data_IF_336009940895
#
_entry.id   IF_336009940895
#
_cell.length_a   1.000
_cell.length_b   1.000
_cell.length_c   1.000
_cell.angle_alpha   90.00
_cell.angle_beta   90.00
_cell.angle_gamma   90.00
#
_symmetry.space_group_name_H-M   'P 1'
#
loop_
_entity.id
_entity.type
_entity.pdbx_description
1 polymer ?
#
# COMPACT_ATOMS: atom_id res chain seq x y z
N UNK A 1 -28.52 29.53 30.36
CA UNK A 1 -29.07 28.00 30.04
C UNK A 1 -27.68 27.11 29.79
N UNK A 2 -26.89 26.63 30.70
CA UNK A 2 -26.12 25.94 30.97
C UNK A 2 -26.37 24.71 29.84
N UNK A 3 -25.68 24.48 28.94
CA UNK A 3 -25.25 22.80 28.27
C UNK A 3 -24.67 22.05 28.79
N UNK A 4 -25.51 21.04 29.53
CA UNK A 4 -25.06 20.26 30.36
C UNK A 4 -24.67 18.99 29.53
N UNK A 5 -23.90 19.00 29.22
CA UNK A 5 -23.12 18.37 27.73
C UNK A 5 -23.39 16.58 29.01
N UNK A 6 -24.13 15.67 28.39
CA UNK A 6 -24.59 15.18 29.05
C UNK A 6 -23.23 13.92 29.64
N UNK A 7 -23.08 13.69 30.50
CA UNK A 7 -21.88 12.57 31.18
C UNK A 7 -23.04 11.08 30.83
N UNK A 8 -23.92 11.11 29.86
CA UNK A 8 -24.30 10.01 29.28
C UNK A 8 -24.10 9.54 28.25
N UNK A 9 -23.73 11.15 27.55
CA UNK A 9 -23.11 10.72 26.01
C UNK A 9 -21.58 10.23 25.36
N UNK A 10 -20.58 10.45 27.11
CA UNK A 10 -19.27 10.21 26.98
C UNK A 10 -19.32 8.70 27.59
N UNK A 11 -20.41 8.19 28.50
CA UNK A 11 -20.73 7.23 28.85
C UNK A 11 -21.02 5.99 27.79
N UNK A 12 -21.85 6.09 26.70
CA UNK A 12 -22.11 5.49 25.62
C UNK A 12 -21.01 5.32 24.75
N UNK A 13 -20.25 6.30 24.68
CA UNK A 13 -19.22 6.39 23.73
C UNK A 13 -18.02 5.28 24.15
N UNK A 14 -18.12 4.91 25.46
CA UNK A 14 -17.15 4.21 26.31
C UNK A 14 -17.62 2.63 26.08
N UNK A 15 -19.00 3.05 26.09
CA UNK A 15 -19.47 1.11 25.99
C UNK A 15 -19.73 0.74 24.87
N UNK A 16 -18.96 1.42 23.51
CA UNK A 16 -19.06 0.49 22.19
C UNK A 16 -17.10 0.94 21.98
N UNK A 17 -16.57 1.34 22.39
CA UNK A 17 -15.11 1.00 22.14
C UNK A 17 -14.78 -0.49 22.14
N UNK A 18 -14.43 -1.15 21.08
CA UNK A 18 -14.09 -2.38 21.34
C UNK A 18 -12.87 -2.70 22.07
N UNK A 19 -12.60 -3.77 23.09
CA UNK A 19 -11.63 -4.07 23.98
C UNK A 19 -10.43 -4.36 23.18
N UNK A 20 -10.27 -5.04 22.48
CA UNK A 20 -9.07 -5.20 21.44
C UNK A 20 -8.04 -3.85 21.02
N UNK A 21 -9.09 -2.98 20.86
CA UNK A 21 -8.71 -1.22 20.28
C UNK A 21 -8.24 -0.96 21.79
N UNK A 22 -9.10 -1.00 22.76
CA UNK A 22 -8.34 -0.21 23.75
C UNK A 22 -6.71 -0.86 24.34
N UNK A 23 -6.64 -2.24 24.50
CA UNK A 23 -6.06 -3.51 24.71
C UNK A 23 -4.39 -2.45 23.80
N UNK A 24 -4.66 -2.71 22.45
CA UNK A 24 -3.66 -2.01 21.58
C UNK A 24 -3.13 -0.60 22.04
N UNK A 25 -4.24 0.28 22.30
CA UNK A 25 -4.02 2.09 22.41
C UNK A 25 -3.06 1.52 23.49
N UNK A 26 -3.31 1.19 24.91
CA UNK A 26 -2.33 1.15 25.87
C UNK A 26 -0.95 0.32 25.76
N UNK A 27 -1.12 -0.47 24.61
CA UNK A 27 0.63 -1.29 24.02
C UNK A 27 1.00 -0.05 23.59
N UNK A 28 0.31 0.29 22.80
CA UNK A 28 1.13 1.74 21.71
C UNK A 28 1.48 2.85 22.99
N UNK A 29 0.87 3.52 23.70
CA UNK A 29 1.24 4.38 24.94
C UNK A 29 2.45 3.93 25.78
N UNK A 30 2.26 2.34 26.02
CA UNK A 30 3.44 1.83 26.56
C UNK A 30 4.60 1.79 26.00
N UNK A 31 4.80 1.38 24.51
CA UNK A 31 5.92 1.70 23.81
C UNK A 31 6.35 2.80 23.41
N UNK A 32 5.64 3.85 23.68
CA UNK A 32 6.22 5.25 23.53
C UNK A 32 6.77 5.63 24.84
N UNK A 33 6.31 5.56 26.29
CA UNK A 33 6.86 5.61 27.45
C UNK A 33 8.24 4.87 27.21
N UNK A 34 8.37 3.15 27.47
CA UNK A 34 9.59 2.91 26.75
C UNK A 34 10.75 3.21 25.87
N UNK A 35 10.30 4.05 25.43
CA UNK A 35 11.33 4.61 23.90
C UNK A 35 11.96 5.63 24.71
N UNK A 36 11.18 6.75 25.35
CA UNK A 36 11.63 7.80 26.03
C UNK A 36 11.87 7.74 27.35
N UNK A 37 12.23 6.77 27.90
CA UNK A 37 12.53 5.82 29.10
C UNK A 37 12.10 6.78 30.26
N UNK A 38 10.47 6.25 30.61
CA UNK A 38 9.69 6.98 31.07
C UNK A 38 8.66 5.88 31.43
N UNK A 39 8.99 5.62 33.23
CA UNK A 39 8.45 4.85 33.63
C UNK A 39 7.00 5.50 33.96
N UNK A 40 5.54 4.82 34.50
CA UNK A 40 4.53 4.92 35.01
C UNK A 40 4.41 6.34 36.11
N UNK A 41 5.60 6.03 36.74
CA UNK A 41 5.42 7.37 37.84
C UNK A 41 5.90 8.80 37.44
N UNK A 42 6.85 8.41 36.44
CA UNK A 42 7.54 9.64 35.74
C UNK A 42 6.80 10.34 34.89
N UNK A 43 6.06 9.40 33.56
CA UNK A 43 4.44 10.24 33.30
C UNK A 43 3.79 10.43 33.72
N UNK A 44 3.12 10.24 35.05
CA UNK A 44 2.32 10.47 36.09
C UNK A 44 2.78 11.94 36.58
N UNK A 45 3.74 12.11 37.22
CA UNK A 45 4.70 13.33 37.55
C UNK A 45 5.07 14.42 36.47
N UNK A 46 5.58 14.25 35.38
CA UNK A 46 5.58 15.28 34.29
C UNK A 46 4.51 15.83 33.20
N UNK A 47 3.48 15.12 33.35
CA UNK A 47 1.78 15.03 32.41
C UNK A 47 0.60 15.74 33.43
N UNK A 48 1.03 15.85 34.94
CA UNK A 48 0.79 16.74 36.09
C UNK A 48 -0.48 15.44 36.69
N UNK A 49 -0.45 14.02 36.15
CA UNK A 49 -1.59 13.24 36.53
C UNK A 49 -1.47 12.14 37.56
N UNK A 50 -2.29 11.48 37.94
CA UNK A 50 -2.41 10.68 38.56
C UNK A 50 -1.31 8.90 38.06
N UNK A 51 -0.84 8.55 38.88
CA UNK A 51 -0.43 7.48 38.54
C UNK A 51 -1.28 6.23 37.95
N UNK A 52 -2.07 6.22 38.55
CA UNK A 52 -3.54 5.66 37.85
C UNK A 52 -4.43 5.26 36.96
N UNK A 53 -4.58 6.67 36.62
CA UNK A 53 -4.91 7.50 35.13
C UNK A 53 -3.58 6.50 34.07
N UNK A 54 -2.71 6.66 34.53
CA UNK A 54 -1.53 6.21 32.99
C UNK A 54 -1.68 4.94 33.32
N UNK A 55 -1.51 3.60 34.97
CA UNK A 55 -1.67 2.37 34.11
C UNK A 55 -2.92 1.97 33.95
N UNK A 56 -4.06 2.72 34.45
CA UNK A 56 -5.64 2.45 33.24
C UNK A 56 -5.61 2.69 32.04
N UNK A 57 -4.59 3.54 31.36
CA UNK A 57 -4.07 3.67 29.91
C UNK A 57 -3.82 2.25 29.34
N UNK A 58 -2.57 2.46 30.23
CA UNK A 58 -1.87 1.27 29.48
C UNK A 58 -2.05 -0.24 29.37
N UNK A 59 -3.28 -0.38 30.80
CA UNK A 59 -3.90 -1.93 30.64
C UNK A 59 -4.57 -1.81 29.57
N UNK A 60 -5.03 -0.79 28.80
CA UNK A 60 -6.21 -0.67 28.07
C UNK A 60 -7.81 -0.47 29.01
N UNK A 61 -8.07 -0.10 30.30
CA UNK A 61 -8.94 -0.12 30.90
C UNK A 61 -9.50 1.45 30.56
N UNK A 62 -8.64 2.17 30.16
CA UNK A 62 -9.53 3.78 29.92
C UNK A 62 -8.14 4.27 28.67
N UNK A 63 -9.23 5.29 28.11
CA UNK A 63 -9.04 5.51 26.27
C UNK A 63 -8.13 7.06 26.86
N UNK A 64 -6.69 6.89 26.30
CA UNK A 64 -5.57 8.54 26.68
C UNK A 64 -6.90 9.62 25.89
N UNK A 65 -6.89 10.37 26.85
CA UNK A 65 -7.39 11.54 26.36
C UNK A 65 -6.87 12.44 26.00
N UNK A 66 -8.00 13.46 24.64
CA UNK A 66 -7.01 14.89 24.04
C UNK A 66 -5.92 15.83 25.02
N UNK A 67 -6.52 16.04 26.18
CA UNK A 67 -6.07 16.96 27.34
C UNK A 67 -4.47 16.69 27.61
N UNK A 68 -4.67 14.52 27.55
CA UNK A 68 -3.06 14.16 28.05
C UNK A 68 -2.08 14.09 26.88
N UNK A 69 -2.62 14.11 25.76
CA UNK A 69 -2.39 13.72 24.45
C UNK A 69 -0.98 15.00 24.60
N UNK A 70 -2.20 16.39 24.30
CA UNK A 70 -1.24 17.51 24.16
C UNK A 70 -0.49 18.21 25.04
N UNK A 71 -0.71 17.94 26.75
CA UNK A 71 -0.01 17.95 27.33
C UNK A 71 2.04 16.86 27.26
N UNK A 72 1.74 15.24 26.69
CA UNK A 72 2.69 15.13 25.92
C UNK A 72 3.43 15.26 24.92
N UNK A 73 2.52 15.95 23.67
CA UNK A 73 3.08 16.61 22.89
C UNK A 73 4.42 18.15 23.02
N UNK A 74 3.31 18.81 24.26
CA UNK A 74 4.36 20.09 24.59
C UNK A 74 5.81 19.62 25.39
N UNK A 75 5.38 18.49 26.18
CA UNK A 75 7.06 18.47 26.71
C UNK A 75 7.76 17.15 26.16
N UNK A 76 6.98 16.48 25.51
CA UNK A 76 8.08 15.00 25.03
C UNK A 76 8.04 15.36 23.85
N UNK A 77 9.24 14.78 22.67
CA UNK A 77 9.73 14.75 21.18
C UNK A 77 8.77 13.79 20.31
N UNK A 78 7.15 13.91 20.82
CA UNK A 78 6.45 12.82 20.51
C UNK A 78 5.40 13.76 19.02
N UNK A 79 4.29 13.40 18.53
CA UNK A 79 3.34 13.85 17.74
C UNK A 79 2.07 13.64 18.12
N UNK A 80 1.12 14.29 17.94
CA UNK A 80 -0.07 14.14 18.28
C UNK A 80 -0.60 12.41 17.61
N UNK A 81 -0.74 11.75 15.80
CA UNK A 81 -0.98 10.87 15.46
C UNK A 81 0.09 9.78 16.34
N UNK A 82 1.14 9.86 16.87
CA UNK A 82 1.24 8.51 17.68
C UNK A 82 0.82 8.00 18.62
N UNK A 83 0.15 8.55 19.31
CA UNK A 83 -0.91 8.37 20.26
C UNK A 83 -3.00 7.75 19.60
N UNK A 84 -2.71 7.77 18.15
CA UNK A 84 -3.78 7.22 17.10
C UNK A 84 -3.67 5.97 16.65
N UNK A 85 -3.83 5.06 17.28
CA UNK A 85 -3.75 3.54 16.41
C UNK A 85 -4.64 3.39 15.30
N UNK A 86 -4.38 2.63 14.32
CA UNK A 86 -5.57 2.59 13.62
C UNK A 86 -6.78 1.36 14.17
N UNK A 87 -7.95 1.84 13.48
CA UNK A 87 -9.09 0.82 14.16
C UNK A 87 -9.07 -0.42 12.79
N UNK A 88 -9.50 -1.32 13.83
CA UNK A 88 -9.81 -2.46 13.04
C UNK A 88 -10.79 -2.87 12.54
N UNK A 89 -10.85 -2.15 11.16
CA UNK A 89 -11.94 -2.26 10.65
C UNK A 89 -12.31 -3.52 9.71
N UNK A 90 -11.91 -4.71 10.11
CA UNK A 90 -12.11 -6.17 9.24
C UNK A 90 -11.71 -7.23 10.35
N UNK A 91 -12.29 -7.17 11.48
CA UNK A 91 -11.82 -7.93 12.62
C UNK A 91 -12.14 -9.98 12.15
N UNK A 92 -12.48 -10.12 11.32
CA UNK A 92 -12.80 -11.62 10.52
C UNK A 92 -11.50 -11.99 9.62
N UNK A 93 -10.74 -10.92 9.18
CA UNK A 93 -9.66 -11.14 8.42
C UNK A 93 -10.20 -10.72 6.92
N UNK A 94 -11.48 -10.83 6.50
CA UNK A 94 -11.71 -10.02 5.03
C UNK A 94 -13.17 -9.13 5.49
N UNK A 95 -13.21 -8.27 4.60
CA UNK A 95 -13.89 -7.54 4.49
C UNK A 95 -15.00 -7.77 3.23
N UNK A 96 -15.89 -7.55 3.04
CA UNK A 96 -16.86 -6.88 1.79
C UNK A 96 -17.50 -6.01 2.11
N UNK A 97 -17.49 -5.72 0.69
CA UNK A 97 -18.89 -4.93 0.27
C UNK A 97 -19.84 -5.48 -0.43
N UNK A 98 -20.89 -4.86 -0.33
CA UNK A 98 -22.10 -5.22 -1.58
C UNK A 98 -21.70 -4.61 -2.51
N UNK A 99 -22.39 -5.19 -3.89
CA UNK A 99 -22.75 -3.86 -5.34
C UNK A 99 -23.69 -2.90 -4.84
N UNK A 100 -24.77 -3.61 -4.28
CA UNK A 100 -25.94 -2.49 -3.55
C UNK A 100 -25.19 -0.97 -2.50
N UNK A 101 -24.37 -1.76 -1.94
CA UNK A 101 -23.37 -0.37 -1.32
C UNK A 101 -22.28 0.44 -2.02
N UNK A 102 -22.04 -0.10 -2.82
CA UNK A 102 -21.30 0.54 -4.22
C UNK A 102 -22.47 1.61 -4.89
N UNK A 103 -23.61 1.06 -5.05
CA UNK A 103 -24.57 1.83 -5.77
C UNK A 103 -24.47 3.09 -5.13
N UNK A 104 -24.81 2.97 -3.63
CA UNK A 104 -25.12 3.68 -2.85
C UNK A 104 -24.59 4.77 -2.52
N UNK A 105 -23.07 4.69 -3.10
CA UNK A 105 -21.99 5.70 -2.71
C UNK A 105 -21.81 6.44 -4.21
N UNK A 106 -22.95 6.05 -4.77
CA UNK A 106 -22.92 6.56 -6.17
C UNK A 106 -22.33 8.09 -6.22
N UNK A 107 -21.69 8.61 -7.09
CA UNK A 107 -21.50 10.62 -7.24
C UNK A 107 -21.42 10.77 -8.92
N UNK A 108 -21.69 11.15 -9.45
CA UNK A 108 -21.92 12.26 -11.22
C UNK A 108 -21.14 13.03 -11.11
N UNK A 109 -19.65 12.95 -11.81
CA UNK A 109 -18.82 14.40 -12.06
C UNK A 109 -19.02 14.85 -13.43
N UNK A 110 -19.20 15.80 -13.28
CA UNK A 110 -19.28 16.79 -14.13
C UNK A 110 -17.69 17.00 -14.97
N UNK A 111 -17.39 17.35 -16.07
CA UNK A 111 -16.42 18.13 -16.67
C UNK A 111 -16.81 18.88 -17.77
N UNK A 112 -16.66 19.68 -17.93
CA UNK A 112 -16.98 20.72 -18.75
C UNK A 112 -18.56 20.95 -19.35
N UNK A 113 -19.03 20.46 -18.22
CA UNK A 113 -20.35 21.10 -17.84
C UNK A 113 -21.27 19.93 -18.57
N UNK A 114 -20.55 19.08 -18.40
CA UNK A 114 -21.77 17.18 -18.93
C UNK A 114 -21.14 16.45 -17.95
N UNK A 115 -22.30 15.22 -17.37
CA UNK A 115 -21.32 14.24 -17.20
C UNK A 115 -20.74 13.39 -17.48
N UNK A 116 -19.41 13.36 -17.00
CA UNK A 116 -18.41 12.52 -17.41
C UNK A 116 -17.85 10.89 -17.01
N UNK A 117 -17.97 10.75 -15.70
CA UNK A 117 -18.09 9.72 -14.95
C UNK A 117 -18.99 9.29 -13.74
N UNK A 118 -19.63 8.14 -13.61
CA UNK A 118 -20.18 7.66 -12.22
C UNK A 118 -18.94 7.48 -11.48
N UNK A 119 -18.45 7.78 -10.40
CA UNK A 119 -17.87 7.07 -9.18
C UNK A 119 -18.57 6.19 -8.49
N UNK A 120 -17.80 5.09 -8.16
CA UNK A 120 -18.41 3.91 -7.12
C UNK A 120 -17.35 3.66 -6.18
N UNK A 121 -17.38 3.69 -4.70
CA UNK A 121 -16.70 3.21 -3.96
C UNK A 121 -16.79 1.62 -4.16
N UNK A 122 -15.60 0.67 -3.90
CA UNK A 122 -15.65 -0.61 -3.56
C UNK A 122 -15.47 -0.97 -2.26
N UNK A 123 -14.93 -2.31 -1.65
CA UNK A 123 -13.97 -2.81 -0.71
C UNK A 123 -12.92 -2.04 -0.48
N UNK A 124 -13.19 -1.35 0.72
CA UNK A 124 -12.24 -0.92 1.50
C UNK A 124 -11.46 -0.96 2.98
N UNK A 125 -10.57 -1.11 3.52
CA UNK A 125 -10.22 -1.02 4.71
C UNK A 125 -9.44 0.16 5.32
N UNK A 126 -9.39 0.55 6.46
CA UNK A 126 -8.90 1.10 7.43
C UNK A 126 -7.09 0.90 7.38
N UNK A 127 -7.04 -0.56 7.38
CA UNK A 127 -5.75 -1.13 7.47
C UNK A 127 -5.38 -1.26 6.41
N UNK A 128 -5.93 -0.76 5.00
CA UNK A 128 -5.08 -1.04 4.15
C UNK A 128 -4.66 0.09 3.17
N UNK A 129 -3.71 0.52 2.18
CA UNK A 129 -3.80 1.06 1.52
C UNK A 129 -4.41 1.18 -0.04
N UNK A 130 -5.44 0.64 0.00
CA UNK A 130 -6.44 0.81 -1.69
C UNK A 130 -7.52 1.96 -1.53
N UNK A 131 -7.59 2.08 -2.36
CA UNK A 131 -8.57 3.28 -3.12
C UNK A 131 -9.34 2.76 -4.47
N UNK A 132 -9.60 1.20 -4.50
CA UNK A 132 -10.39 1.12 -5.58
C UNK A 132 -11.59 1.64 -6.09
N UNK A 133 -11.77 2.26 -7.33
CA UNK A 133 -13.07 3.07 -7.82
C UNK A 133 -13.80 2.13 -9.00
N UNK A 134 -15.06 1.74 -8.77
CA UNK A 134 -15.51 1.66 -10.09
C UNK A 134 -15.96 2.55 -11.05
N UNK A 135 -15.90 2.64 -12.31
CA UNK A 135 -15.67 4.22 -12.86
C UNK A 135 -16.48 3.70 -14.17
N UNK A 136 -17.89 4.32 -14.34
CA UNK A 136 -18.45 4.10 -15.69
C UNK A 136 -17.83 5.38 -16.65
N UNK A 137 -17.58 5.52 -17.62
CA UNK A 137 -17.16 6.40 -18.50
C UNK A 137 -18.95 6.91 -19.24
N UNK A 138 -18.91 7.95 -18.80
CA UNK A 138 -20.43 8.61 -19.28
C UNK A 138 -20.20 9.19 -20.70
N UNK A 139 -19.18 9.47 -20.72
CA UNK A 139 -18.79 10.67 -22.43
C UNK A 139 -17.75 9.53 -23.23
N UNK A 140 -18.70 10.09 -24.60
CA UNK A 140 -18.69 9.13 -25.62
C UNK A 140 -17.71 10.28 -26.97
N UNK A 141 -17.04 9.00 -27.51
CA UNK A 141 -16.25 9.70 -28.25
C UNK A 141 -16.21 9.55 -29.93
N UNK A 142 -16.38 9.83 -30.93
CA UNK A 142 -16.42 9.29 -32.41
C UNK A 142 -15.20 9.23 -32.76
N UNK A 143 -13.85 8.97 -32.32
CA UNK A 143 -12.92 8.55 -32.57
C UNK A 143 -11.53 8.05 -31.96
N UNK A 144 -10.60 7.81 -32.00
CA UNK A 144 -9.91 7.37 -30.85
C UNK A 144 -8.36 8.34 -31.30
N UNK A 145 -8.38 9.56 -31.23
CA UNK A 145 -7.71 10.73 -31.71
C UNK A 145 -6.81 11.18 -30.21
N UNK A 146 -6.20 10.98 -29.71
CA UNK A 146 -5.69 11.66 -28.11
C UNK A 146 -5.52 12.69 -27.98
N UNK A 147 -5.74 13.18 -29.16
CA UNK A 147 -5.93 15.39 -29.11
C UNK A 147 -7.45 15.56 -29.48
N UNK A 148 -8.68 14.72 -29.26
CA UNK A 148 -9.98 14.93 -29.22
C UNK A 148 -10.04 15.74 -28.31
N UNK A 149 -11.07 16.98 -28.08
CA UNK A 149 -11.61 17.58 -27.21
C UNK A 149 -12.34 17.82 -26.37
N UNK A 150 -13.24 16.43 -26.33
CA UNK A 150 -13.99 16.00 -25.91
C UNK A 150 -14.01 15.12 -24.32
N UNK A 151 -12.54 14.60 -24.82
CA UNK A 151 -11.05 14.12 -23.57
C UNK A 151 -11.12 15.04 -22.52
N UNK A 152 -11.85 14.89 -21.66
CA UNK A 152 -11.38 15.82 -20.13
C UNK A 152 -10.45 15.45 -19.10
N UNK A 153 -9.21 15.94 -18.77
CA UNK A 153 -8.17 15.27 -18.48
C UNK A 153 -7.94 16.05 -17.25
N UNK A 154 -7.65 14.59 -16.03
CA UNK A 154 -6.91 14.68 -15.18
C UNK A 154 -5.65 15.69 -14.80
N UNK A 155 -5.27 16.03 -13.80
CA UNK A 155 -3.90 16.57 -13.32
C UNK A 155 -2.94 15.36 -12.77
N UNK A 156 -3.36 14.24 -13.36
CA UNK A 156 -2.63 13.22 -12.26
C UNK A 156 -2.89 12.91 -11.29
N UNK A 157 -2.90 12.25 -10.11
CA UNK A 157 -3.19 12.20 -8.88
C UNK A 157 -2.17 11.19 -7.94
N UNK A 158 -1.97 11.64 -6.80
CA UNK A 158 -0.43 10.89 -6.08
C UNK A 158 -0.96 8.99 -5.79
N UNK A 159 -2.23 8.75 -6.15
CA UNK A 159 -1.75 7.29 -6.31
C UNK A 159 -1.67 6.49 -6.83
N UNK A 160 -0.81 5.74 -6.83
CA UNK A 160 -0.82 4.24 -7.71
C UNK A 160 -1.78 3.83 -8.48
N UNK A 161 -2.09 3.36 -9.83
CA UNK A 161 -3.15 3.07 -10.15
C UNK A 161 -2.73 1.76 -11.34
N UNK A 162 -3.18 1.01 -10.87
CA UNK A 162 -3.63 -0.14 -11.62
C UNK A 162 -5.00 -0.38 -12.19
N UNK A 163 -5.57 -0.62 -13.65
CA UNK A 163 -7.17 -0.45 -14.14
C UNK A 163 -7.36 -1.88 -14.57
N UNK A 164 -8.21 -2.14 -14.59
CA UNK A 164 -9.01 -3.50 -15.43
C UNK A 164 -9.99 -2.97 -16.73
N UNK A 165 -10.35 -3.04 -17.77
CA UNK A 165 -11.35 -2.60 -18.70
C UNK A 165 -12.33 -3.65 -18.71
N UNK A 166 -13.70 -2.81 -18.64
CA UNK A 166 -14.81 -3.55 -19.46
C UNK A 166 -15.88 -2.89 -20.40
N UNK A 167 -15.76 -3.65 -21.33
CA UNK A 167 -16.61 -2.76 -22.73
C UNK A 167 -14.92 -1.80 -23.27
N UNK A 168 -15.89 -0.91 -24.16
CA UNK A 168 -14.97 -0.33 -25.36
C UNK A 168 -14.74 0.83 -25.00
N UNK A 169 -13.78 0.69 -23.97
CA UNK A 169 -12.95 2.26 -23.08
C UNK A 169 -11.64 2.43 -24.43
N UNK A 170 -11.69 3.96 -24.19
CA UNK A 170 -10.33 4.72 -24.75
C UNK A 170 -9.79 4.88 -23.44
N UNK A 171 -8.09 4.48 -23.05
CA UNK A 171 -7.63 5.19 -22.17
C UNK A 171 -6.17 6.11 -22.69
N UNK A 172 -6.70 7.36 -22.03
CA UNK A 172 -5.85 8.48 -22.63
C UNK A 172 -4.40 8.98 -21.17
N UNK A 173 -3.49 8.80 -21.99
CA UNK A 173 -2.53 9.35 -21.34
C UNK A 173 -1.46 10.20 -21.76
N UNK A 174 -0.83 11.09 -20.89
CA UNK A 174 0.77 11.83 -21.41
C UNK A 174 1.60 11.13 -20.71
N UNK A 175 2.68 10.89 -22.23
CA UNK A 175 3.88 10.39 -22.21
C UNK A 175 4.84 11.09 -21.11
N UNK A 176 6.07 10.65 -21.47
CA UNK A 176 7.34 11.20 -20.95
C UNK A 176 7.92 12.81 -21.09
N UNK A 177 7.19 13.20 -22.41
CA UNK A 177 7.36 14.44 -22.77
C UNK A 177 6.21 15.37 -23.14
N UNK A 178 5.08 14.42 -22.17
CA UNK A 178 3.77 15.42 -22.18
C UNK A 178 2.48 15.04 -23.47
N UNK A 179 3.37 14.72 -24.41
CA UNK A 179 2.34 14.30 -25.48
C UNK A 179 1.09 13.59 -25.35
N UNK A 180 0.43 13.67 -25.64
CA UNK A 180 -0.95 12.86 -25.43
C UNK A 180 -0.80 11.70 -26.55
N UNK A 181 -1.50 10.73 -25.57
CA UNK A 181 -1.51 9.55 -26.41
C UNK A 181 -3.06 8.47 -26.04
N UNK A 182 -3.26 7.74 -26.93
CA UNK A 182 -4.32 7.16 -26.38
C UNK A 182 -3.76 5.64 -26.42
N UNK A 183 -4.84 4.89 -25.81
CA UNK A 183 -4.83 3.22 -25.61
C UNK A 183 -6.14 2.69 -26.08
N UNK A 184 -6.18 1.90 -27.14
CA UNK A 184 -7.44 1.48 -27.22
C UNK A 184 -8.03 0.30 -26.92
N UNK A 185 -8.79 0.17 -25.47
CA UNK A 185 -8.95 -1.28 -24.30
C UNK A 185 -10.39 -2.02 -24.79
N UNK A 186 -10.20 -2.95 -24.27
CA UNK A 186 -11.27 -4.13 -24.24
C UNK A 186 -11.32 -4.85 -23.35
N UNK A 187 -12.82 -5.68 -22.85
CA UNK A 187 -12.94 -6.32 -21.58
C UNK A 187 -11.73 -7.61 -21.52
N UNK A 188 -10.95 -7.46 -20.48
CA UNK A 188 -10.28 -7.91 -20.23
C UNK A 188 -8.77 -7.20 -20.10
N UNK A 189 -8.65 -6.09 -20.64
CA UNK A 189 -7.32 -5.73 -21.17
C UNK A 189 -7.31 -4.98 -19.63
N UNK A 190 -5.44 -4.46 -19.28
CA UNK A 190 -5.30 -3.60 -18.08
C UNK A 190 -4.19 -2.93 -18.31
N UNK A 191 -4.13 -2.02 -17.24
CA UNK A 191 -2.76 -0.82 -17.50
C UNK A 191 -2.46 -0.70 -15.95
N UNK A 192 -1.37 -0.13 -15.98
CA UNK A 192 -0.56 0.51 -14.73
C UNK A 192 -0.37 1.74 -15.48
N UNK A 193 -0.61 2.95 -14.28
CA UNK A 193 0.01 4.20 -14.70
C UNK A 193 0.86 5.00 -13.36
N UNK A 194 1.73 5.45 -13.48
CA UNK A 194 2.46 6.13 -12.18
C UNK A 194 2.19 7.01 -11.76
N UNK A 195 2.12 7.60 -10.49
CA UNK A 195 1.79 8.42 -9.81
C UNK A 195 1.83 9.75 -10.73
N UNK A 196 1.09 11.03 -10.60
CA UNK A 196 1.02 12.06 -11.14
C UNK A 196 1.27 11.77 -12.46
N UNK A 197 0.75 11.26 -13.22
CA UNK A 197 0.92 11.04 -14.75
C UNK A 197 -0.59 11.72 -15.23
N UNK A 198 -0.69 12.92 -15.92
CA UNK A 198 -2.12 12.47 -16.44
C UNK A 198 -2.95 11.64 -17.34
N UNK A 199 -4.10 11.49 -16.81
CA UNK A 199 -4.85 10.63 -18.26
C UNK A 199 -6.71 10.59 -18.10
N UNK A 200 -7.16 10.33 -18.97
CA UNK A 200 -8.65 9.85 -18.60
C UNK A 200 -9.68 9.17 -19.65
N UNK A 201 -10.39 8.60 -19.25
CA UNK A 201 -11.00 7.85 -20.01
C UNK A 201 -12.14 7.91 -21.03
N UNK A 202 -13.09 7.62 -22.28
CA UNK A 202 -14.21 7.42 -22.48
C UNK A 202 -14.74 6.34 -23.01
N UNK A 203 -16.13 6.28 -23.26
CA UNK A 203 -16.73 5.35 -24.40
C UNK A 203 -16.37 5.81 -25.62
N UNK A 204 -16.09 4.40 -26.72
CA UNK A 204 -16.47 4.68 -27.68
C UNK A 204 -17.86 4.66 -28.35
N UNK A 205 -17.60 5.44 -29.62
CA UNK A 205 -19.52 5.47 -29.76
C UNK A 205 -19.49 4.51 -30.57
N UNK A 206 -21.12 3.81 -30.61
CA UNK A 206 -21.31 2.53 -31.33
C UNK A 206 -20.88 1.77 -30.44
N UNK A 207 -20.52 1.54 -29.30
CA UNK A 207 -20.68 0.79 -28.17
C UNK A 207 -21.73 0.18 -27.82
N UNK A 208 -22.61 -1.21 -27.46
CA UNK A 208 -23.28 -1.44 -26.72
C UNK A 208 -23.98 -1.07 -25.26
N UNK A 209 -22.62 -0.60 -24.86
CA UNK A 209 -23.02 0.37 -23.40
C UNK A 209 -21.70 0.96 -22.97
N UNK A 210 -22.10 2.10 -22.11
CA UNK A 210 -21.25 2.44 -21.33
C UNK A 210 -20.04 1.64 -21.43
N UNK A 211 -19.03 2.07 -21.96
CA UNK A 211 -17.35 1.60 -20.89
C UNK A 211 -16.90 1.49 -19.37
N UNK A 212 -16.91 0.58 -19.41
CA UNK A 212 -16.80 0.92 -17.09
C UNK A 212 -14.89 0.51 -17.15
N UNK A 213 -14.54 1.04 -15.76
CA UNK A 213 -13.33 0.81 -15.31
C UNK A 213 -13.17 0.67 -13.98
N UNK A 214 -12.39 -0.31 -13.28
CA UNK A 214 -12.32 -0.77 -11.92
C UNK A 214 -10.65 -0.11 -11.90
N UNK A 215 -10.76 0.89 -11.46
CA UNK A 215 -9.81 1.57 -11.03
C UNK A 215 -9.31 1.40 -9.79
N UNK A 216 -8.13 0.34 -9.55
CA UNK A 216 -7.96 -0.14 -8.33
C UNK A 216 -6.17 1.01 -8.09
N UNK A 217 -6.90 2.05 -7.58
CA UNK A 217 -5.85 2.80 -6.75
C UNK A 217 -5.45 2.58 -5.25
N UNK A 218 -3.94 2.59 -5.54
CA UNK A 218 -3.34 2.92 -3.88
C UNK A 218 -2.22 3.33 -3.57
N UNK A 219 -1.90 3.26 -2.07
CA UNK A 219 -0.63 4.23 -1.53
C UNK A 219 0.29 2.70 -1.78
N UNK A 220 1.68 3.38 -1.90
CA UNK A 220 2.98 2.62 -1.46
C UNK A 220 3.64 3.11 -0.07
N UNK A 221 4.78 3.02 -0.65
CA UNK A 221 5.93 3.27 0.49
C UNK A 221 6.10 5.41 0.73
N UNK A 222 5.33 5.96 -0.21
CA UNK A 222 5.08 7.42 0.33
C UNK A 222 4.24 7.87 1.29
N UNK A 223 3.46 7.29 1.60
CA UNK A 223 1.74 7.26 1.93
C UNK A 223 2.66 7.49 3.44
N UNK A 224 1.18 8.23 3.90
CA UNK A 224 1.35 8.34 6.15
C UNK A 224 3.35 8.68 5.94
N UNK A 225 3.41 8.40 7.16
CA UNK A 225 4.46 8.56 8.17
C UNK A 225 5.70 9.25 7.24
N UNK A 226 6.63 8.19 6.02
CA UNK A 226 7.45 9.10 5.35
C UNK A 226 7.34 9.78 4.48
N UNK A 227 5.31 10.46 4.14
CA UNK A 227 5.12 11.78 3.63
C UNK A 227 5.48 13.12 4.55
N UNK A 228 5.24 12.64 6.03
CA UNK A 228 5.02 13.92 6.75
C UNK A 228 6.30 13.94 7.04
N UNK A 229 7.70 13.19 7.24
CA UNK A 229 9.09 12.96 7.02
C UNK A 229 9.94 13.85 5.99
N UNK A 230 9.51 13.68 5.03
CA UNK A 230 9.89 14.58 3.83
C UNK A 230 9.10 15.68 3.82
N UNK A 231 7.92 15.94 4.13
CA UNK A 231 6.84 17.36 4.11
C UNK A 231 8.03 18.29 4.86
N UNK A 232 8.35 17.48 6.21
CA UNK A 232 9.20 18.73 6.94
C UNK A 232 10.15 19.51 6.25
N UNK A 233 10.83 18.77 4.96
CA UNK A 233 12.02 19.91 4.91
C UNK A 233 11.42 21.05 3.57
N UNK A 234 12.08 21.98 3.84
CA UNK A 234 12.38 22.37 2.32
C UNK A 234 12.65 21.77 1.39
N UNK A 235 11.72 22.21 0.25
CA UNK A 235 11.21 21.60 -1.11
C UNK A 235 12.36 21.04 -1.76
N UNK A 236 13.43 21.84 -1.73
CA UNK A 236 14.88 21.92 -2.64
C UNK A 236 15.47 20.79 -1.80
N UNK A 237 15.39 20.84 -0.29
CA UNK A 237 16.28 19.84 -0.05
C UNK A 237 15.32 18.48 0.08
N UNK A 238 14.02 18.20 0.28
CA UNK A 238 13.45 17.17 0.34
C UNK A 238 13.59 16.50 -1.73
N UNK A 239 13.54 17.50 -2.27
CA UNK A 239 13.72 17.08 -3.63
C UNK A 239 15.24 16.08 -4.24
N UNK A 240 16.27 16.57 -3.04
CA UNK A 240 17.14 15.88 -3.05
C UNK A 240 17.42 14.14 -2.88
N UNK A 241 16.02 13.71 -2.36
CA UNK A 241 16.19 12.26 -2.54
C UNK A 241 15.65 11.38 -3.57
N UNK A 242 14.70 12.49 -4.38
CA UNK A 242 14.70 11.59 -5.99
C UNK A 242 16.16 11.76 -6.48
N UNK A 243 16.44 10.66 -6.58
CA UNK A 243 17.36 10.14 -7.39
C UNK A 243 17.41 9.91 -8.96
N UNK A 244 18.10 9.67 -10.07
CA UNK A 244 17.85 10.10 -11.28
C UNK A 244 17.68 8.68 -11.61
N UNK A 245 17.01 7.84 -11.71
CA UNK A 245 16.62 6.43 -12.34
C UNK A 245 15.98 6.51 -13.83
N UNK A 246 16.43 7.91 -14.37
CA UNK A 246 16.03 7.91 -16.56
C UNK A 246 16.47 6.62 -16.91
N UNK A 247 18.03 5.58 -16.75
CA UNK A 247 18.38 5.27 -17.21
C UNK A 247 19.00 4.09 -15.84
N UNK A 248 19.72 2.93 -16.95
CA UNK A 248 20.89 1.86 -15.69
C UNK A 248 21.91 2.32 -14.94
N UNK A 249 22.68 3.33 -15.86
CA UNK A 249 23.31 3.98 -15.69
C UNK A 249 22.89 4.97 -15.00
N UNK A 250 22.80 5.80 -15.33
CA UNK A 250 22.45 7.26 -14.31
C UNK A 250 21.65 6.48 -12.83
N UNK A 251 20.91 5.16 -12.76
CA UNK A 251 20.29 4.67 -11.47
C UNK A 251 21.51 3.78 -10.54
N UNK A 252 22.23 3.37 -11.21
CA UNK A 252 23.95 2.47 -10.81
C UNK A 252 24.72 3.71 -10.05
N UNK A 253 24.92 4.72 -10.76
CA UNK A 253 25.78 5.81 -10.30
C UNK A 253 24.96 7.10 -9.22
N UNK A 254 24.11 6.69 -9.27
CA UNK A 254 22.88 8.05 -8.24
C UNK A 254 22.62 7.18 -7.03
N UNK A 255 22.93 6.02 -6.92
CA UNK A 255 22.65 4.83 -5.82
C UNK A 255 24.39 5.48 -5.03
N UNK A 256 25.18 4.57 -6.08
CA UNK A 256 26.81 4.98 -5.34
C UNK A 256 27.17 5.94 -5.28
N UNK A 257 26.46 7.11 -5.71
CA UNK A 257 26.84 8.68 -4.99
C UNK A 257 26.57 8.60 -3.82
N UNK A 258 25.31 8.59 -3.88
CA UNK A 258 23.93 8.68 -2.86
C UNK A 258 24.75 7.61 -1.24
N UNK A 259 25.62 6.67 -1.12
CA UNK A 259 26.09 5.83 -0.26
C UNK A 259 27.87 6.43 -0.53
N UNK A 260 28.44 6.97 -0.81
CA UNK A 260 29.35 7.21 -1.28
C UNK A 260 29.45 8.61 -0.02
N UNK A 261 28.69 9.43 -0.23
CA UNK A 261 28.07 10.33 0.42
C UNK A 261 27.94 10.34 1.72
N UNK A 262 27.31 9.34 2.21
CA UNK A 262 27.19 8.67 3.61
C UNK A 262 27.99 8.58 4.19
N UNK A 263 28.80 8.04 3.63
CA UNK A 263 30.18 7.21 3.98
C UNK A 263 31.15 8.17 4.06
N UNK A 264 30.78 9.24 3.75
CA UNK A 264 32.39 10.42 4.14
C UNK A 264 33.16 10.46 3.70
N UNK A 265 33.49 8.98 3.06
CA UNK A 265 34.89 8.97 2.40
C UNK A 265 35.75 9.68 1.11
N UNK A 266 36.84 10.22 1.66
CA UNK A 266 37.43 10.74 0.56
C UNK A 266 37.55 10.11 -0.73
N UNK A 267 38.44 9.92 -1.95
CA UNK A 267 38.48 9.55 -3.21
C UNK A 267 39.80 8.76 -2.77
N UNK A 268 40.99 9.05 -2.48
CA UNK A 268 41.92 8.09 -1.91
C UNK A 268 41.46 7.49 -0.97
N UNK A 269 40.84 7.75 0.31
CA UNK A 269 40.72 6.53 0.97
C UNK A 269 39.57 5.62 0.35
N UNK A 270 38.67 5.97 -0.20
CA UNK A 270 38.02 5.12 -1.31
C UNK A 270 38.43 3.86 -1.97
N UNK A 271 38.93 4.69 -3.02
CA UNK A 271 40.44 3.53 -4.11
C UNK A 271 41.10 2.91 -2.88
N UNK A 272 41.70 3.36 -1.78
CA UNK A 272 42.96 2.40 -0.92
C UNK A 272 41.85 0.86 -0.10
N UNK A 273 40.62 1.65 0.15
CA UNK A 273 39.81 0.64 0.99
C UNK A 273 39.12 -0.70 -0.39
N UNK A 274 38.86 -0.27 -1.67
CA UNK A 274 38.47 -0.86 -2.66
C UNK A 274 39.09 -1.47 -3.18
N UNK A 275 40.22 -0.85 -3.41
CA UNK A 275 41.75 -1.40 -4.44
C UNK A 275 41.17 -1.95 -5.72
N UNK A 276 40.16 -0.56 -6.17
CA UNK A 276 40.07 0.02 -7.31
C UNK A 276 40.19 1.04 -7.57
N UNK A 277 40.95 1.29 -9.22
CA UNK A 277 41.99 2.32 -9.54
C UNK A 277 40.66 3.14 -9.66
N UNK A 278 41.21 4.96 -9.10
CA UNK A 278 40.41 6.06 -9.14
C UNK A 278 39.73 5.76 -10.01
N UNK A 279 40.35 6.04 -11.51
CA UNK A 279 39.76 5.92 -12.59
C UNK A 279 38.54 5.49 -13.07
N UNK A 280 38.16 4.06 -12.50
CA UNK A 280 37.41 3.52 -12.41
C UNK A 280 36.66 3.68 -11.57
N UNK A 281 36.63 4.01 -10.59
CA UNK A 281 35.26 4.84 -9.50
C UNK A 281 34.73 5.54 -10.28
N UNK A 282 35.91 7.19 -10.39
CA UNK A 282 35.47 8.22 -11.22
C UNK A 282 34.31 7.65 -12.37
N UNK A 283 34.73 6.36 -13.24
CA UNK A 283 34.21 6.09 -13.72
C UNK A 283 32.66 5.89 -13.98
N UNK A 284 31.98 4.58 -12.53
CA UNK A 284 31.34 4.23 -12.00
C UNK A 284 29.83 5.60 -11.37
N UNK A 285 30.87 6.37 -10.65
CA UNK A 285 30.25 7.77 -10.00
C UNK A 285 30.08 8.82 -11.27
N UNK A 286 30.73 8.83 -12.15
CA UNK A 286 30.35 9.47 -13.52
C UNK A 286 29.29 9.06 -14.56
N UNK A 287 28.76 8.35 -14.26
CA UNK A 287 27.82 7.11 -15.01
C UNK A 287 28.70 6.70 -16.33
N UNK A 288 30.16 7.01 -16.40
CA UNK A 288 30.30 6.38 -17.94
C UNK A 288 30.85 4.85 -18.10
N UNK A 289 30.32 4.45 -16.76
CA UNK A 289 30.41 2.27 -16.47
C UNK A 289 29.58 1.88 -15.34
N UNK A 290 28.70 1.06 -15.80
CA UNK A 290 28.25 0.47 -14.18
C UNK A 290 29.36 -0.80 -13.91
N UNK A 291 29.55 -0.60 -12.50
CA UNK A 291 30.92 -2.00 -11.92
C UNK A 291 30.52 -3.31 -12.30
N UNK A 292 31.01 -4.02 -12.42
CA UNK A 292 31.26 -5.44 -12.32
C UNK A 292 30.66 -5.92 -10.97
N UNK A 293 30.17 -7.18 -10.70
CA UNK A 293 29.68 -7.59 -9.62
C UNK A 293 30.91 -7.65 -8.71
N UNK A 294 32.07 -8.38 -8.88
CA UNK A 294 33.11 -8.02 -8.19
C UNK A 294 33.30 -6.51 -7.47
N UNK A 295 33.65 -5.26 -8.25
CA UNK A 295 33.64 -4.22 -8.30
C UNK A 295 32.57 -3.62 -7.40
N UNK A 296 31.24 -4.20 -7.06
CA UNK A 296 30.29 -3.57 -6.53
C UNK A 296 30.41 -4.57 -5.40
N UNK A 297 30.76 -5.18 -4.97
CA UNK A 297 30.86 -6.08 -3.79
C UNK A 297 31.62 -5.92 -3.34
N UNK A 298 33.49 -5.13 -3.78
CA UNK A 298 34.48 -4.44 -3.38
C UNK A 298 33.53 -2.99 -2.85
N UNK A 299 33.30 -2.32 -3.54
CA UNK A 299 32.51 -1.15 -3.01
C UNK A 299 31.37 -1.67 -2.22
N UNK A 300 30.46 -2.25 -1.58
CA UNK A 300 29.63 -2.59 -0.75
C UNK A 300 29.98 -2.50 0.57
N UNK A 301 31.22 -3.21 0.21
CA UNK A 301 32.54 -3.64 1.91
C UNK A 301 32.67 -2.55 2.20
N UNK A 302 33.58 -1.61 1.06
CA UNK A 302 34.31 -0.64 1.49
C UNK A 302 33.53 0.79 2.08
N UNK A 303 31.98 0.83 1.48
CA UNK A 303 31.11 2.03 2.33
C UNK A 303 30.01 0.94 2.91
N UNK A 304 30.69 0.20 4.39
CA UNK A 304 29.72 -0.83 4.80
C UNK A 304 28.23 -0.84 4.66
N UNK A 305 28.21 -1.33 3.31
CA UNK A 305 26.59 -1.72 2.91
C UNK A 305 26.62 -2.79 2.23
N UNK A 306 25.14 -3.53 2.25
CA UNK A 306 25.10 -4.63 0.60
C UNK A 306 25.09 -4.08 -0.59
N UNK A 307 25.85 -5.43 -1.48
CA UNK A 307 25.35 -5.57 -2.90
C UNK A 307 24.25 -4.71 -3.26
N UNK A 308 23.12 -5.50 -2.83
CA UNK A 308 21.75 -5.54 -2.99
C UNK A 308 21.20 -3.45 -2.56
N UNK A 309 22.19 -2.32 -1.88
CA UNK A 309 21.81 -1.37 -1.33
C UNK A 309 22.10 -0.44 -2.54
N UNK A 310 23.25 -1.20 -3.57
CA UNK A 310 23.80 -0.38 -4.36
C UNK A 310 23.13 -0.80 -5.46
N UNK A 311 22.47 -2.14 -5.97
CA UNK A 311 21.96 -2.34 -6.83
C UNK A 311 20.49 -1.30 -7.52
N UNK A 312 20.44 -1.20 -8.37
CA UNK A 312 19.09 -0.58 -8.74
C UNK A 312 18.32 -1.90 -9.39
N UNK A 313 16.92 -1.79 -9.79
CA UNK A 313 16.14 -2.49 -10.47
C UNK A 313 16.90 -3.11 -11.64
N UNK A 314 16.31 -4.29 -12.04
CA UNK A 314 17.58 -4.87 -13.62
C UNK A 314 17.59 -4.19 -14.82
N UNK A 315 15.73 -3.68 -15.15
CA UNK A 315 15.28 -2.78 -15.87
C UNK A 315 14.62 -1.31 -15.68
N UNK A 316 14.62 -0.15 -16.49
CA UNK A 316 13.45 0.85 -16.24
C UNK A 316 12.51 0.86 -17.03
N UNK A 317 11.43 0.50 -16.39
CA UNK A 317 10.09 0.83 -17.06
C UNK A 317 9.55 1.70 -17.33
N UNK A 318 8.49 2.22 -18.70
CA UNK A 318 7.47 2.82 -18.63
C UNK A 318 6.80 3.45 -17.95
N UNK A 319 6.75 4.59 -17.35
CA UNK A 319 5.70 5.48 -16.56
C UNK A 319 4.03 4.75 -17.04
N UNK A 320 3.88 4.32 -18.06
CA UNK A 320 2.19 3.79 -18.43
C UNK A 320 2.61 2.67 -19.09
N UNK A 321 1.78 1.23 -18.65
CA UNK A 321 2.26 0.09 -18.95
C UNK A 321 0.80 -0.28 -19.04
N UNK A 322 0.55 -0.69 -20.74
CA UNK A 322 -0.50 -1.38 -21.74
C UNK A 322 -0.45 -2.63 -21.52
N UNK A 323 -1.56 -3.45 -21.04
CA UNK A 323 -1.51 -5.17 -21.53
C UNK A 323 -2.80 -5.34 -22.27
N UNK A 324 -2.69 -5.76 -23.23
CA UNK A 324 -4.03 -6.72 -23.99
C UNK A 324 -4.72 -7.80 -23.04
N UNK A 325 -5.09 -8.31 -23.65
CA UNK A 325 -6.02 -9.78 -22.62
C UNK A 325 -5.05 -11.05 -23.15
N UNK A 326 -5.12 -10.48 -24.53
CA UNK A 326 -4.31 -11.43 -25.48
C UNK A 326 -2.87 -11.99 -25.43
N UNK A 327 -2.32 -10.54 -24.97
CA UNK A 327 -0.87 -10.64 -24.43
C UNK A 327 -0.22 -11.38 -22.82
N UNK A 328 -1.59 -11.98 -22.19
CA UNK A 328 -1.44 -12.10 -20.55
C UNK A 328 -1.02 -13.86 -20.52
N UNK A 329 -0.22 -14.16 -19.60
CA UNK A 329 0.25 -15.54 -19.69
C UNK A 329 -0.67 -15.60 -18.32
N UNK A 330 -0.92 -17.06 -18.89
CA UNK A 330 -2.11 -18.30 -17.75
C UNK A 330 -1.52 -19.13 -16.98
N UNK A 331 -1.71 -20.03 -16.78
CA UNK A 331 -1.38 -20.90 -16.08
C UNK A 331 -2.69 -21.64 -14.90
N UNK A 332 -2.95 -23.03 -14.66
CA UNK A 332 -4.10 -23.28 -13.90
C UNK A 332 -3.23 -23.91 -12.63
N UNK A 333 -4.35 -23.36 -11.23
CA UNK A 333 -3.71 -23.57 -10.08
C UNK A 333 -4.61 -24.15 -8.88
N UNK A 334 -3.76 -25.10 -8.13
CA UNK A 334 -3.08 -25.32 -7.77
C UNK A 334 -2.72 -26.63 -8.59
N UNK A 335 -1.51 -27.06 -8.78
CA UNK A 335 -0.85 -28.01 -9.59
C UNK A 335 -1.96 -29.45 -10.03
N UNK A 336 -2.09 -29.82 -9.08
CA UNK A 336 -3.50 -31.34 -8.89
C UNK A 336 -4.93 -30.99 -9.47
N UNK A 337 -5.08 -30.02 -8.75
CA UNK A 337 -6.79 -30.06 -8.80
C UNK A 337 -7.44 -28.72 -9.54
N UNK A 338 -6.19 -27.70 -9.97
CA UNK A 338 -6.24 -26.91 -11.17
C UNK A 338 -7.59 -26.16 -10.95
N UNK A 339 -7.92 -25.63 -10.00
CA UNK A 339 -9.63 -25.18 -9.31
C UNK A 339 -9.42 -23.63 -9.84
N UNK A 340 -8.29 -23.25 -10.06
CA UNK A 340 -8.27 -21.79 -10.64
C UNK A 340 -7.73 -21.60 -11.84
N UNK A 341 -8.17 -20.87 -13.04
CA UNK A 341 -7.30 -20.40 -14.37
C UNK A 341 -6.24 -19.17 -13.70
N UNK A 342 -5.36 -18.88 -13.92
CA UNK A 342 -4.72 -17.25 -13.39
C UNK A 342 -4.61 -17.23 -14.65
N UNK A 343 -5.00 -15.52 -14.81
CA UNK A 343 -4.28 -14.79 -16.33
C UNK A 343 -3.61 -13.41 -15.24
N UNK A 344 -2.21 -13.56 -16.16
CA UNK A 344 -1.71 -12.39 -14.79
C UNK A 344 -1.92 -11.16 -16.21
N UNK A 345 -2.15 -9.67 -14.95
CA UNK A 345 -2.23 -8.67 -16.08
C UNK A 345 -1.04 -7.76 -16.07
N UNK A 346 -1.56 -6.55 -16.11
CA UNK A 346 -0.56 -5.92 -16.02
C UNK A 346 0.14 -5.39 -15.25
N UNK A 347 1.34 -5.41 -15.28
CA UNK A 347 2.59 -4.75 -13.91
C UNK A 347 3.84 -4.33 -14.19
N UNK A 348 4.37 -4.29 -13.02
CA UNK A 348 5.80 -3.13 -13.21
C UNK A 348 6.84 -3.54 -12.01
N UNK A 349 8.20 -3.67 -12.78
CA UNK A 349 8.65 -4.03 -11.72
C UNK A 349 9.40 -3.18 -10.44
N UNK A 350 8.89 -1.88 -10.57
CA UNK A 350 9.03 -0.80 -9.63
C UNK A 350 8.58 -1.09 -8.77
N UNK A 351 7.33 -1.90 -8.65
CA UNK A 351 6.47 -2.32 -7.84
C UNK A 351 5.93 -3.98 -7.10
N UNK A 352 7.55 -4.51 -7.35
CA UNK A 352 7.65 -6.01 -7.37
C UNK A 352 6.52 -6.80 -6.29
N UNK A 353 6.02 -6.10 -5.59
CA UNK A 353 4.80 -6.07 -4.30
C UNK A 353 3.36 -6.09 -4.85
N UNK A 354 3.34 -5.44 -5.80
CA UNK A 354 2.07 -5.46 -6.56
C UNK A 354 1.78 -6.70 -8.06
N UNK A 355 0.43 -7.03 -7.90
CA UNK A 355 0.50 -8.41 -8.54
C UNK A 355 -0.90 -8.38 -9.07
N UNK A 356 -1.63 -8.44 -10.08
CA UNK A 356 -2.73 -8.13 -10.53
C UNK A 356 -3.31 -9.28 -10.90
N UNK A 357 -4.36 -10.13 -10.99
CA UNK A 357 -4.90 -11.41 -11.92
C UNK A 357 -5.94 -11.32 -12.19
N UNK A 358 -6.47 -11.43 -13.39
CA UNK A 358 -8.03 -11.92 -13.70
C UNK A 358 -8.09 -13.43 -13.42
N UNK A 359 -9.05 -14.30 -12.46
CA UNK A 359 -8.73 -15.41 -11.77
C UNK A 359 -10.52 -16.10 -12.52
N UNK A 360 -10.19 -17.47 -13.48
CA UNK A 360 -11.20 -17.88 -13.56
C UNK A 360 -11.51 -19.19 -12.37
N UNK A 361 -12.35 -19.48 -12.05
CA UNK A 361 -12.77 -20.59 -10.68
C UNK A 361 -13.37 -21.77 -11.30
N UNK A 362 -13.29 -22.65 -11.10
CA UNK A 362 -13.97 -23.88 -11.75
C UNK A 362 -14.61 -24.11 -10.58
N UNK A 363 -15.79 -24.80 -10.93
CA UNK A 363 -16.50 -25.82 -10.53
C UNK A 363 -15.78 -26.80 -9.62
N UNK A 364 -15.94 -26.89 -8.12
CA UNK A 364 -14.96 -27.89 -7.30
C UNK A 364 -16.16 -27.99 -5.66
N UNK A 365 -16.57 -29.14 -5.21
CA UNK A 365 -16.50 -29.26 -3.96
C UNK A 365 -15.11 -29.29 -2.95
N UNK A 366 -14.41 -29.36 -3.00
CA UNK A 366 -12.85 -29.35 -2.47
C UNK A 366 -13.01 -28.38 -1.32
N UNK A 367 -13.29 -28.46 -0.02
CA UNK A 367 -13.29 -27.68 0.72
C UNK A 367 -11.50 -27.08 1.38
N UNK A 368 -10.08 -27.63 0.44
CA UNK A 368 -8.84 -27.22 0.85
C UNK A 368 -9.38 -25.40 0.99
N UNK A 369 -8.41 -24.76 1.46
CA UNK A 369 -7.59 -23.51 1.59
C UNK A 369 -7.12 -23.72 1.09
N UNK A 370 -6.81 -23.54 -0.40
CA UNK A 370 -5.54 -23.59 -1.35
C UNK A 370 -4.83 -22.45 -1.74
N UNK A 371 -5.01 -20.74 -1.12
CA UNK A 371 -4.67 -19.64 -1.77
C UNK A 371 -4.44 -19.15 0.19
N UNK A 372 -3.09 -18.67 -0.16
CA UNK A 372 -2.60 -17.99 1.46
C UNK A 372 -1.34 -16.99 1.02
N UNK A 373 -1.24 -15.92 1.04
CA UNK A 373 -0.20 -15.02 0.21
C UNK A 373 0.14 -13.79 1.33
N UNK A 374 1.32 -13.51 1.24
CA UNK A 374 1.60 -12.28 2.35
C UNK A 374 1.50 -10.76 2.07
N UNK A 375 0.67 -10.40 1.12
CA UNK A 375 -0.05 -9.31 0.48
C UNK A 375 -1.31 -9.15 1.16
N UNK A 376 -1.52 -7.95 0.98
CA UNK A 376 -2.82 -7.17 1.06
C UNK A 376 -3.84 -7.40 -0.33
N UNK A 377 -4.72 -8.02 -0.31
CA UNK A 377 -5.72 -8.46 -1.62
C UNK A 377 -6.90 -7.50 -1.54
N UNK A 378 -7.36 -6.97 -3.00
CA UNK A 378 -8.43 -6.68 -3.44
C UNK A 378 -9.23 -7.88 -4.00
N UNK A 379 -10.46 -7.77 -4.44
CA UNK A 379 -10.86 -9.02 -4.80
C UNK A 379 -12.72 -8.07 -5.36
N UNK A 380 -12.59 -8.09 -6.76
CA UNK A 380 -13.91 -7.98 -7.10
C UNK A 380 -14.54 -8.73 -8.40
N UNK A 381 -15.97 -9.35 -8.02
CA UNK A 381 -16.57 -10.55 -8.66
C UNK A 381 -17.28 -9.81 -10.31
N UNK A 382 -15.89 -10.05 -11.16
CA UNK A 382 -16.27 -9.22 -12.69
C UNK A 382 -17.67 -10.66 -12.98
N UNK A 383 -17.63 -11.31 -12.72
CA UNK A 383 -18.89 -12.71 -13.64
C UNK A 383 -20.13 -12.35 -12.96
N UNK A 384 -21.29 -13.05 -13.57
CA UNK A 384 -22.57 -13.45 -13.67
C UNK A 384 -23.12 -14.17 -12.49
N UNK A 385 -21.56 -14.70 -12.04
CA UNK A 385 -22.42 -16.36 -10.87
C UNK A 385 -21.85 -15.43 -9.67
N UNK A 386 -22.24 -16.14 -8.63
CA UNK A 386 -21.80 -15.71 -7.22
C UNK A 386 -20.81 -16.64 -6.87
N UNK A 387 -19.42 -16.35 -5.90
CA UNK A 387 -18.78 -17.39 -5.56
C UNK A 387 -18.51 -17.17 -4.35
N UNK A 388 -18.77 -18.33 -3.50
CA UNK A 388 -18.07 -18.55 -2.33
C UNK A 388 -17.09 -18.45 -1.23
N UNK A 389 -16.60 -17.19 -0.80
CA UNK A 389 -15.44 -17.53 -0.47
C UNK A 389 -15.46 -18.34 1.09
N UNK A 390 -14.79 -19.24 1.21
CA UNK A 390 -14.13 -19.82 2.49
C UNK A 390 -12.91 -19.43 3.37
N UNK A 391 -12.38 -18.93 4.07
CA UNK A 391 -11.44 -18.93 4.97
C UNK A 391 -11.40 -19.27 6.62
N UNK A 392 -10.01 -19.09 6.88
CA UNK A 392 -9.96 -19.28 8.10
C UNK A 392 -9.07 -17.85 8.70
N UNK A 393 -9.61 -17.87 9.78
CA UNK A 393 -9.15 -15.93 10.68
C UNK A 393 -9.07 -16.37 12.36
N UNK A 394 -8.38 -16.66 13.22
CA UNK A 394 -8.00 -16.45 15.00
C UNK A 394 -8.77 -18.12 14.81
N UNK A 395 -8.19 -19.09 14.14
CA UNK A 395 -8.88 -20.27 14.67
C UNK A 395 -10.15 -20.65 14.30
N UNK A 396 -11.08 -19.55 13.87
CA UNK A 396 -12.38 -19.79 12.96
C UNK A 396 -12.53 -20.16 11.72
N UNK A 397 -12.98 -20.74 11.38
CA UNK A 397 -13.89 -20.81 9.64
C UNK A 397 -15.02 -20.37 9.10
N UNK A 398 -14.95 -19.02 8.15
CA UNK A 398 -15.85 -18.26 8.13
C UNK A 398 -16.23 -18.88 6.66
N UNK A 399 -17.35 -18.52 5.85
CA UNK A 399 -18.07 -18.88 4.66
C UNK A 399 -18.79 -17.47 4.47
N UNK A 400 -18.39 -16.88 3.21
CA UNK A 400 -19.67 -16.20 2.59
C UNK A 400 -20.14 -15.55 0.81
N UNK A 401 -20.70 -15.61 0.65
CA UNK A 401 -21.07 -15.21 -1.01
C UNK A 401 -20.21 -14.00 -1.09
N UNK A 402 -20.22 -13.94 -2.38
CA UNK A 402 -19.26 -12.57 -3.25
C UNK A 402 -19.93 -12.90 -4.79
N UNK A 403 -21.37 -11.84 -4.63
CA UNK A 403 -22.26 -11.99 -5.56
C UNK A 403 -21.73 -11.27 -7.38
N UNK A 404 -22.49 -11.04 -7.88
CA UNK A 404 -21.31 -10.14 -9.07
C UNK A 404 -21.69 -8.56 -8.64
N UNK A 405 -20.79 -8.03 -8.99
CA UNK A 405 -20.22 -6.62 -8.57
C UNK A 405 -20.44 -6.27 -7.27
N UNK A 406 -20.09 -7.78 -6.04
CA UNK A 406 -19.27 -7.23 -4.83
C UNK A 406 -17.97 -7.27 -5.04
N UNK A 407 -17.38 -6.85 -3.84
CA UNK A 407 -15.94 -6.57 -3.84
C UNK A 407 -15.40 -7.40 -2.08
N UNK A 408 -14.27 -7.30 -1.97
CA UNK A 408 -13.62 -8.21 -1.04
C UNK A 408 -12.15 -7.00 -0.64
N UNK A 409 -11.65 -7.09 0.67
CA UNK A 409 -10.32 -6.97 0.87
C UNK A 409 -10.33 -8.31 1.78
N UNK A 410 -9.20 -8.40 1.79
CA UNK A 410 -8.12 -9.62 2.48
C UNK A 410 -7.50 -9.36 3.30
N UNK A 411 -7.08 -9.59 4.25
CA UNK A 411 -6.13 -9.30 5.28
C UNK A 411 -4.87 -10.01 4.47
N UNK A 412 -3.41 -9.89 4.25
CA UNK A 412 -2.24 -10.78 4.52
C UNK A 412 -2.12 -12.47 5.11
N UNK A 413 -1.62 -12.81 4.61
CA UNK A 413 -1.51 -14.80 5.24
C UNK A 413 -2.83 -14.85 5.54
N UNK A 414 -4.00 -14.52 5.30
CA UNK A 414 -5.28 -15.18 5.51
C UNK A 414 -5.29 -16.40 4.35
N UNK A 415 -5.62 -17.45 4.68
CA UNK A 415 -6.03 -18.68 4.21
C UNK A 415 -7.63 -18.56 3.58
N UNK A 416 -7.36 -18.93 2.75
CA UNK A 416 -8.86 -18.84 1.53
C UNK A 416 -8.92 -20.08 0.71
N UNK A 417 -10.12 -19.85 0.34
CA UNK A 417 -10.17 -20.06 -1.23
C UNK A 417 -11.68 -19.81 -1.85
N UNK A 418 -11.92 -19.87 -3.17
CA UNK A 418 -12.86 -19.47 -3.97
C UNK A 418 -13.55 -20.46 -4.63
N UNK A 419 -15.14 -21.22 -4.59
CA UNK A 419 -15.85 -22.11 -5.17
C UNK A 419 -16.93 -21.45 -5.79
N UNK A 420 -17.25 -22.17 -6.76
CA UNK A 420 -18.20 -22.10 -7.98
C UNK A 420 -17.52 -21.55 -8.98
N UNK A 421 -18.31 -21.80 -10.45
CA UNK A 421 -17.71 -21.51 -11.57
C UNK A 421 -17.93 -20.03 -11.90
N UNK A 422 -16.91 -18.84 -11.98
CA UNK A 422 -16.90 -17.38 -12.18
C UNK A 422 -15.47 -16.58 -12.45
N UNK A 423 -15.80 -16.02 -12.44
CA UNK A 423 -14.58 -14.50 -12.82
C UNK A 423 -13.85 -13.84 -11.69
N UNK A 424 -12.88 -13.43 -11.47
CA UNK A 424 -12.62 -12.72 -10.26
C UNK A 424 -11.39 -11.38 -10.84
N UNK A 425 -11.35 -10.46 -10.35
CA UNK A 425 -10.14 -9.38 -10.51
C UNK A 425 -9.57 -9.21 -9.04
N UNK A 426 -8.36 -9.83 -9.17
CA UNK A 426 -7.46 -9.37 -7.94
C UNK A 426 -6.38 -8.51 -7.88
N UNK A 427 -6.43 -7.60 -7.41
CA UNK A 427 -5.03 -7.05 -7.36
C UNK A 427 -4.12 -7.09 -5.89
N UNK A 428 -3.47 -7.47 -5.15
CA UNK A 428 -2.50 -7.35 -3.95
C UNK A 428 -1.58 -6.96 -4.64
N UNK A 429 -1.39 -6.35 -3.20
CA UNK A 429 -0.27 -4.98 -3.00
C UNK A 429 0.74 -5.53 -1.59
N UNK A 430 1.81 -4.92 -1.41
CA UNK A 430 2.33 -4.69 -0.26
C UNK A 430 2.48 -4.15 1.01
N UNK A 431 1.86 -2.99 0.40
CA UNK A 431 1.32 -1.87 1.67
C UNK A 431 2.81 -1.59 1.97
N UNK A 432 2.92 -1.20 3.53
CA UNK A 432 4.41 -0.82 4.36
C UNK A 432 5.45 -1.90 4.30
N UNK A 433 4.76 -3.14 4.89
CA UNK A 433 5.24 -3.94 4.98
C UNK A 433 6.49 -4.65 4.52
N UNK A 434 5.94 -5.09 3.21
CA UNK A 434 6.84 -5.75 2.26
C UNK A 434 7.98 -4.98 1.67
N UNK A 435 9.25 -5.36 1.76
CA UNK A 435 10.50 -4.70 1.43
C UNK A 435 11.44 -4.70 2.80
N UNK A 436 11.75 -3.47 3.30
CA UNK A 436 12.79 -3.32 3.98
C UNK A 436 12.12 -3.72 5.50
N UNK A 437 11.15 -2.94 5.51
CA UNK A 437 10.57 -3.15 7.28
C UNK A 437 10.10 -4.67 7.17
N UNK A 438 9.56 -5.74 6.50
CA UNK A 438 10.15 -7.39 6.37
C UNK A 438 11.16 -8.05 7.02
N UNK A 439 12.42 -7.03 6.01
CA UNK A 439 13.73 -7.76 6.27
C UNK A 439 14.06 -7.22 8.04
N UNK A 440 13.85 -6.03 8.44
CA UNK A 440 13.68 -5.66 9.47
C UNK A 440 13.85 -6.59 10.80
N UNK A 441 11.80 -7.10 10.18
CA UNK A 441 11.37 -7.98 11.51
C UNK A 441 11.83 -9.06 11.38
N UNK A 442 12.19 -9.69 10.64
CA UNK A 442 13.37 -11.02 9.87
C UNK A 442 14.59 -11.00 10.84
N UNK A 443 15.30 -9.93 10.99
CA UNK A 443 16.35 -9.49 11.63
C UNK A 443 16.31 -9.73 13.04
N UNK A 444 15.20 -8.75 13.78
CA UNK A 444 14.76 -8.59 14.92
C UNK A 444 14.97 -10.15 15.60
N UNK A 445 13.92 -11.39 14.82
CA UNK A 445 13.72 -12.46 15.12
C UNK A 445 12.35 -13.24 15.54
N UNK A 446 12.06 -14.15 15.26
CA UNK A 446 10.72 -14.23 15.32
C UNK A 446 10.05 -14.72 16.57
N UNK A 447 11.18 -15.03 17.67
CA UNK A 447 10.75 -14.45 19.19
C UNK A 447 10.29 -13.41 19.68
N UNK A 448 11.04 -12.61 18.85
CA UNK A 448 10.78 -10.86 19.61
C UNK A 448 9.77 -10.71 18.97
N UNK A 449 8.97 -11.31 17.37
CA UNK A 449 8.16 -10.46 17.09
C UNK A 449 6.95 -10.23 17.51
N UNK A 450 6.05 -10.58 18.14
CA UNK A 450 5.02 -9.76 19.08
C UNK A 450 4.86 -9.24 19.97
N UNK A 451 6.22 -9.01 20.60
CA UNK A 451 6.98 -7.87 21.20
C UNK A 451 6.97 -6.27 20.12
N UNK A 452 7.51 -6.80 18.88
CA UNK A 452 8.10 -5.55 17.67
C UNK A 452 6.83 -5.20 17.40
N UNK A 453 5.82 -6.22 17.39
CA UNK A 453 3.98 -5.61 16.82
C UNK A 453 3.45 -4.89 17.95
N UNK A 454 3.67 -4.93 19.06
CA UNK A 454 2.92 -4.25 19.95
C UNK A 454 3.45 -4.89 21.26
N UNK A 455 4.36 -3.98 21.46
CA UNK A 455 4.77 -4.44 23.25
C UNK A 455 3.63 -4.36 24.62
N UNK A 456 3.89 -4.95 25.39
CA UNK A 456 3.24 -5.90 26.17
C UNK A 456 3.62 -5.48 27.59
N UNK A 457 5.15 -5.12 27.77
CA UNK A 457 5.86 -4.96 29.15
C UNK A 457 7.33 -3.80 29.30
N UNK A 458 7.31 -3.15 30.03
CA UNK A 458 8.23 -2.43 30.58
C UNK A 458 9.62 -2.68 30.07
N UNK A 459 10.66 -1.89 29.73
CA UNK A 459 11.64 -2.53 29.85
C UNK A 459 12.68 -2.54 30.18
N UNK A 460 12.55 -2.76 31.50
CA UNK A 460 13.04 -3.19 32.50
C UNK A 460 11.86 -3.38 33.89
N UNK A 461 12.53 -4.43 34.86
CA UNK A 461 11.69 -4.87 35.88
C UNK A 461 12.59 -4.03 37.38
N UNK A 462 11.90 -3.36 37.87
CA UNK A 462 12.42 -2.46 38.92
C UNK A 462 12.85 -3.25 40.06
N UNK A 463 12.16 -4.43 40.14
CA UNK A 463 12.95 -5.39 41.11
C UNK A 463 13.98 -6.17 40.86
N UNK A 464 14.59 -5.74 39.94
CA UNK A 464 15.96 -6.54 39.37
C UNK A 464 15.36 -8.13 38.61
N UNK A 465 16.28 -8.55 37.95
CA UNK A 465 16.98 -9.75 37.30
C UNK A 465 17.15 -10.92 37.91
N UNK A 466 17.28 -11.05 39.39
CA UNK A 466 18.38 -12.07 40.06
C UNK A 466 17.29 -13.05 40.73
N UNK A 467 17.25 -13.83 40.01
CA UNK A 467 16.23 -15.63 40.62
C UNK A 467 17.13 -16.57 39.72
#
# INVERSE_FOLDING_TARGET
MENIISIDMMEEEISSIDKSYLIRLGNNFLGLLNDIKRRPIDAANELGVSIDEINSIISGKQKISPELIEKAVKLWPVNERDFYIISDDCPEGILFMSSEDSKNSSRIMERAGKPYYEYRDTAMSKTAPFRPEWILELCKVTNNDPSNPDAQWNHGHFMHQFTYFIGEVNFYFKDSDGKKQVAVMNTGDSMYITPFTPHTFTTRDGASSNGLILALTYGNKLTGDAQQEISLLPANTGSNFALDFSSKESSSSSLLNYYYDISNLSMDEFTKRTNISKTDLTNYLEKNQIPSSEHLEKIANALNVNCRDLMPNDKIESKVIVKHHDESKSWSYPEISKTYDFLELASITTLPHSRAFEITTKDSDDDTLDLTVGLHQYVYNVSESSILVNWRYDDKLYTKSLNPGDSAYIKPFVSHNFRGKGKLLILRIGGKINGDSQRELSFVGKDNAKRAISETMQWFDPKGSNS
#
